data_IF_601900916119
#
_entry.id   IF_601900916119
#
_cell.length_a   1.000
_cell.length_b   1.000
_cell.length_c   1.000
_cell.angle_alpha   90.00
_cell.angle_beta   90.00
_cell.angle_gamma   90.00
#
_symmetry.space_group_name_H-M   'P 1'
#
loop_
_entity.id
_entity.type
_entity.pdbx_description
1 polymer ?
#
# COMPACT_ATOMS: atom_id res chain seq x y z
N UNK A 1 9.02 0.45 9.15
CA UNK A 1 7.71 1.92 9.55
C UNK A 1 6.40 1.12 10.03
N UNK A 2 7.48 1.12 11.27
CA UNK A 2 6.17 0.81 12.77
C UNK A 2 4.81 1.58 12.70
N UNK A 3 4.38 1.43 12.67
CA UNK A 3 2.86 2.18 13.04
C UNK A 3 2.45 2.92 11.27
N UNK A 4 2.93 2.69 10.52
CA UNK A 4 2.37 3.12 9.20
C UNK A 4 1.58 2.46 8.27
N UNK A 5 0.63 2.67 7.87
CA UNK A 5 0.16 1.67 6.42
C UNK A 5 0.95 1.59 5.37
N UNK A 6 1.78 0.57 4.96
CA UNK A 6 2.37 0.29 3.83
C UNK A 6 1.86 0.32 2.40
N UNK A 7 2.09 1.06 1.73
CA UNK A 7 1.49 0.62 0.43
C UNK A 7 2.53 0.57 -0.73
N UNK A 8 2.68 -0.20 -1.23
CA UNK A 8 3.55 -1.27 -2.45
C UNK A 8 3.17 -0.51 -4.02
N UNK A 9 4.10 -0.35 -4.41
CA UNK A 9 3.70 -0.41 -5.90
C UNK A 9 3.99 -1.59 -6.55
N UNK A 10 2.78 -2.15 -7.29
CA UNK A 10 2.91 -3.68 -7.50
C UNK A 10 2.46 -3.40 -8.66
N UNK A 11 2.80 -3.05 -10.37
CA UNK A 11 2.11 -2.80 -11.16
C UNK A 11 1.77 -1.93 -11.71
N UNK A 12 0.65 -1.46 -12.16
CA UNK A 12 -0.05 -0.40 -12.00
C UNK A 12 -0.77 0.47 -10.72
N UNK A 13 -0.86 -0.34 -9.94
CA UNK A 13 -1.44 -0.07 -8.86
C UNK A 13 -1.00 -0.22 -7.69
N UNK A 14 -0.94 0.59 -6.51
CA UNK A 14 -0.58 0.35 -4.68
C UNK A 14 -1.53 -0.94 -4.49
N UNK A 15 -0.70 -1.76 -3.18
CA UNK A 15 -1.45 -2.41 -2.73
C UNK A 15 -0.65 -2.13 -1.53
N UNK A 16 -1.82 -3.41 -0.61
CA UNK A 16 -1.59 -2.87 0.82
C UNK A 16 -1.63 -4.53 1.27
N UNK A 17 -1.55 -4.86 2.77
CA UNK A 17 -1.68 -6.29 2.96
C UNK A 17 -1.62 -6.59 4.65
N UNK A 18 -2.18 -7.49 4.65
CA UNK A 18 -2.73 -7.85 6.72
C UNK A 18 -3.83 -6.69 6.73
N UNK A 19 -3.39 -6.61 8.46
CA UNK A 19 -4.00 -5.69 8.81
C UNK A 19 -3.94 -4.05 8.53
N UNK A 20 -3.23 -3.78 7.36
CA UNK A 20 -2.92 -2.38 6.96
C UNK A 20 -4.01 -2.37 6.46
N UNK A 21 -3.91 -3.88 5.09
CA UNK A 21 -5.05 -3.97 4.30
C UNK A 21 -6.84 -3.58 4.91
N UNK A 22 -6.89 -4.06 5.63
CA UNK A 22 -8.11 -4.31 6.59
C UNK A 22 -8.42 -2.57 6.99
N UNK A 23 -7.02 -1.93 7.29
CA UNK A 23 -7.61 -0.67 7.87
C UNK A 23 -7.93 0.43 6.29
N UNK A 24 -6.95 0.29 5.49
CA UNK A 24 -7.23 0.85 4.15
C UNK A 24 -8.87 0.63 3.88
N UNK A 25 -8.97 -0.59 3.92
CA UNK A 25 -10.44 -1.02 2.96
C UNK A 25 -11.70 -0.40 3.56
N UNK A 26 -11.48 -0.21 5.23
CA UNK A 26 -11.97 0.28 5.91
C UNK A 26 -12.34 1.99 5.90
N UNK A 27 -11.16 2.59 5.74
CA UNK A 27 -11.11 4.09 5.76
C UNK A 27 -11.36 4.51 4.16
N UNK A 28 -11.09 3.76 3.62
CA UNK A 28 -11.31 4.62 2.04
C UNK A 28 -12.51 3.59 1.21
N UNK A 29 -13.31 2.70 1.47
CA UNK A 29 -14.52 1.95 1.05
C UNK A 29 -14.20 0.94 0.08
N UNK A 30 -12.66 0.31 0.40
CA UNK A 30 -12.04 -0.48 -0.51
C UNK A 30 -12.58 -1.91 -0.79
N UNK A 31 -12.42 -2.66 -1.50
CA UNK A 31 -12.80 -4.00 -1.14
C UNK A 31 -11.80 -4.46 -1.44
N UNK A 32 -11.65 -5.57 0.12
CA UNK A 32 -11.08 -5.77 0.85
C UNK A 32 -10.81 -7.82 -0.23
N UNK A 33 -9.42 -8.06 -0.77
CA UNK A 33 -9.40 -9.13 -1.11
C UNK A 33 -8.62 -9.76 -0.35
N UNK A 34 -7.91 -11.37 -0.91
CA UNK A 34 -7.24 -12.01 -0.21
C UNK A 34 -6.29 -12.39 -1.45
N UNK A 35 -4.64 -12.81 -1.23
CA UNK A 35 -3.67 -12.90 -2.10
C UNK A 35 -3.17 -14.06 -1.56
N UNK A 36 -3.28 -15.40 -2.48
CA UNK A 36 -2.27 -16.20 -2.17
C UNK A 36 -1.02 -16.55 -1.77
N UNK A 37 -0.70 -16.67 -0.54
CA UNK A 37 0.77 -16.44 -0.32
C UNK A 37 1.54 -17.87 -0.17
N UNK A 38 0.95 -19.18 -0.55
CA UNK A 38 0.81 -20.20 -0.09
C UNK A 38 -0.17 -21.24 -0.23
N UNK A 39 -0.39 -22.54 -0.91
CA UNK A 39 -1.18 -23.63 -0.71
C UNK A 39 -2.61 -23.43 -0.13
N UNK A 40 -1.91 -22.81 0.78
CA UNK A 40 -3.33 -23.10 2.26
C UNK A 40 -3.44 -21.85 2.84
N UNK A 41 -2.34 -21.05 2.33
CA UNK A 41 -2.63 -19.60 3.16
C UNK A 41 -2.93 -18.52 2.23
N UNK A 42 -4.06 -17.52 2.99
CA UNK A 42 -4.05 -16.50 2.06
C UNK A 42 -3.82 -15.23 2.71
N UNK A 43 -3.73 -14.22 2.43
CA UNK A 43 -3.46 -12.62 3.21
C UNK A 43 -4.19 -11.80 2.70
N UNK A 44 -4.96 -10.82 3.32
CA UNK A 44 -5.85 -9.90 3.48
C UNK A 44 -4.66 -8.76 2.69
N UNK A 45 -6.06 -8.26 1.38
CA UNK A 45 -4.98 -7.32 0.16
C UNK A 45 -5.98 -6.20 -0.12
N UNK A 46 -5.91 -5.28 0.00
CA UNK A 46 -6.59 -3.81 -0.90
C UNK A 46 -5.56 -3.17 -1.45
N UNK A 47 -6.32 -2.74 -2.47
CA UNK A 47 -5.34 -1.40 -3.75
C UNK A 47 -6.37 -0.40 -4.52
N UNK A 48 -5.30 0.23 -5.07
CA UNK A 48 -6.26 1.22 -5.68
C UNK A 48 -4.77 1.64 -6.80
N UNK A 49 -5.68 2.37 -8.10
CA UNK A 49 -4.58 2.37 -9.23
C UNK A 49 -3.83 3.35 -8.53
N UNK A 50 -2.08 3.53 -9.37
CA UNK A 50 -1.04 4.34 -9.64
C UNK A 50 -1.94 6.23 -9.45
N UNK A 51 -2.66 5.95 -10.70
CA UNK A 51 -3.44 7.62 -11.21
C UNK A 51 -4.29 8.21 -9.30
N UNK A 52 -4.87 7.25 -8.78
CA UNK A 52 -5.12 7.70 -7.31
C UNK A 52 -4.79 7.88 -6.36
N UNK A 53 -3.55 7.47 -5.89
CA UNK A 53 -2.90 7.66 -5.04
C UNK A 53 -2.83 9.03 -4.35
N UNK A 54 -3.59 10.22 -4.50
CA UNK A 54 -3.70 11.53 -3.57
C UNK A 54 -4.82 11.14 -3.27
N UNK A 55 -5.81 11.17 -4.05
CA UNK A 55 -6.75 11.05 -3.29
C UNK A 55 -7.22 10.02 -2.33
N UNK A 56 -6.75 8.56 -2.31
CA UNK A 56 -6.63 7.82 -1.38
C UNK A 56 -5.63 8.13 -0.23
N UNK A 57 -4.52 8.56 -0.43
CA UNK A 57 -3.47 8.91 0.79
C UNK A 57 -4.02 10.03 1.57
N UNK A 58 -5.12 11.03 0.92
CA UNK A 58 -5.65 12.24 1.74
C UNK A 58 -6.99 11.49 2.43
N UNK A 59 -7.82 10.33 1.68
CA UNK A 59 -8.30 9.96 2.97
C UNK A 59 -8.05 9.03 4.04
N UNK A 60 -6.58 8.63 3.58
CA UNK A 60 -6.18 7.66 5.02
C UNK A 60 -5.43 8.55 5.47
N UNK A 61 -4.84 9.57 5.88
CA UNK A 61 -4.51 11.05 6.50
C UNK A 61 -5.88 11.59 7.12
N UNK A 62 -6.96 11.68 6.24
CA UNK A 62 -7.79 12.17 6.98
C UNK A 62 -8.31 11.33 8.01
N UNK A 63 -8.37 9.94 8.15
CA UNK A 63 -8.84 8.83 8.90
C UNK A 63 -8.02 8.76 10.18
N UNK A 64 -6.71 9.30 10.18
CA UNK A 64 -5.64 9.59 11.34
C UNK A 64 -4.49 8.31 11.07
N UNK A 65 -4.22 7.88 9.86
CA UNK A 65 -3.60 6.56 9.47
C UNK A 65 -2.10 7.36 8.81
N UNK A 66 -1.29 6.90 9.47
CA UNK A 66 0.31 7.72 8.83
C UNK A 66 0.89 6.59 7.65
N UNK A 67 1.05 7.08 6.57
CA UNK A 67 1.49 6.42 5.33
C UNK A 67 3.04 6.25 4.96
N UNK A 68 3.38 4.97 4.33
CA UNK A 68 4.29 4.95 3.67
C UNK A 68 4.08 4.57 2.50
N UNK A 69 4.85 4.91 1.56
CA UNK A 69 4.83 4.61 0.20
C UNK A 69 5.86 4.00 -0.26
N UNK A 70 6.32 2.38 -0.72
CA UNK A 70 7.25 2.03 -1.16
C UNK A 70 7.27 2.09 -2.96
N UNK A 71 7.84 2.38 -3.75
CA UNK A 71 7.52 2.68 -5.04
C UNK A 71 9.17 2.16 -5.61
N UNK A 72 8.85 1.53 -6.79
CA UNK A 72 9.68 0.51 -7.78
C UNK A 72 10.96 1.54 -7.51
N UNK A 73 12.48 1.29 -7.87
CA UNK A 73 13.56 1.90 -7.93
C UNK A 73 14.14 1.78 -9.15
N UNK A 74 13.87 2.53 -10.44
CA UNK A 74 14.23 2.27 -11.88
C UNK A 74 15.45 2.45 -11.60
N UNK A 75 16.43 3.55 -10.78
CA UNK A 75 17.24 4.40 -10.74
C UNK A 75 18.61 3.35 -10.82
N UNK A 76 18.58 2.08 -10.75
CA UNK A 76 19.60 1.40 -10.45
C UNK A 76 19.22 -0.17 -11.05
N UNK A 77 20.52 -0.20 -11.95
CA UNK A 77 20.32 -2.08 -12.49
C UNK A 77 19.49 -3.11 -11.91
N UNK A 78 18.81 -4.02 -12.09
CA UNK A 78 18.23 -5.10 -11.91
C UNK A 78 17.89 -5.70 -12.55
N UNK A 79 17.61 -6.90 -12.38
CA UNK A 79 16.96 -8.41 -13.23
C UNK A 79 15.86 -9.06 -12.30
N UNK A 80 15.11 -9.02 -13.10
CA UNK A 80 13.52 -9.57 -12.22
C UNK A 80 12.94 -8.44 -11.98
N UNK A 81 12.37 -8.92 -10.33
CA UNK A 81 11.69 -7.45 -9.64
C UNK A 81 12.35 -6.54 -9.72
N UNK A 82 12.62 -5.19 -9.89
CA UNK A 82 12.71 -3.86 -10.00
C UNK A 82 12.52 -3.67 -7.98
N UNK A 83 13.67 -3.26 -7.73
CA UNK A 83 13.91 -3.23 -5.95
C UNK A 83 12.77 -1.71 -5.66
N UNK A 84 12.14 -1.80 -4.41
CA UNK A 84 11.57 -0.67 -4.31
C UNK A 84 12.01 0.33 -3.09
N UNK A 85 11.52 1.54 -3.14
CA UNK A 85 12.18 2.56 -1.76
C UNK A 85 11.16 3.23 -1.73
N UNK A 86 10.79 3.91 -0.50
CA UNK A 86 10.18 4.43 0.19
C UNK A 86 10.31 5.90 -0.55
N UNK A 87 9.49 6.37 -0.99
CA UNK A 87 9.46 7.65 -1.87
C UNK A 87 8.79 8.67 -1.28
N UNK A 88 7.36 8.52 -0.20
CA UNK A 88 6.77 9.36 0.43
C UNK A 88 6.02 8.90 1.59
N UNK A 89 6.17 9.57 2.90
CA UNK A 89 5.83 9.38 4.25
C UNK A 89 4.98 10.74 4.72
N UNK A 90 3.87 10.31 5.24
CA UNK A 90 3.16 11.37 5.25
C UNK A 90 2.16 10.96 6.87
N UNK A 91 2.45 12.04 7.61
CA UNK A 91 1.29 11.37 9.29
C UNK A 91 0.07 11.75 9.15
N UNK A 92 -0.66 10.79 9.45
CA UNK A 92 -2.32 11.14 9.99
C UNK A 92 -2.01 12.00 10.47
N UNK A 93 -3.70 12.74 10.59
CA UNK A 93 -4.71 13.63 10.96
C UNK A 93 -4.90 13.34 12.65
N UNK A 94 -4.63 14.05 13.74
CA UNK A 94 -4.71 13.21 14.82
C UNK A 94 -5.94 14.49 15.37
#
# INVERSE_FOLDING_TARGET
FPNHILLFQIGDFFETFDEDAEAAAAACDLVLTARPVSKDVRVPMAGFPLSAVDEFVAQLVKAGHNIAIAEQDLSKPFSGVAPRKITRVEQGVK
#
